data_IF_112076407173
#
_entry.id   IF_112076407173
#
_cell.length_a   1.000
_cell.length_b   1.000
_cell.length_c   1.000
_cell.angle_alpha   90.00
_cell.angle_beta   90.00
_cell.angle_gamma   90.00
#
_symmetry.space_group_name_H-M   'P 1'
#
loop_
_entity.id
_entity.type
_entity.pdbx_description
1 polymer ?
#
# COMPACT_ATOMS: atom_id res chain seq x y z
N UNK A 1 5.56 -6.08 -37.96
CA UNK A 1 6.12 -6.20 -36.52
C UNK A 1 4.71 -6.77 -35.19
N UNK A 2 4.78 -7.92 -35.24
CA UNK A 2 3.75 -8.37 -34.55
C UNK A 2 3.39 -7.23 -32.69
N UNK A 3 2.45 -7.18 -32.52
CA UNK A 3 1.98 -6.39 -31.19
C UNK A 3 2.60 -7.26 -30.31
N UNK A 4 3.25 -7.13 -29.38
CA UNK A 4 3.84 -7.72 -28.02
C UNK A 4 2.23 -7.56 -27.23
N UNK A 5 1.74 -9.35 -27.40
CA UNK A 5 0.47 -9.13 -26.59
C UNK A 5 1.11 -9.25 -25.01
N UNK A 6 0.49 -7.68 -24.49
CA UNK A 6 0.83 -7.46 -22.93
C UNK A 6 -0.59 -8.64 -22.53
N UNK A 7 -0.11 -9.46 -22.14
CA UNK A 7 -1.61 -10.49 -21.25
C UNK A 7 -1.13 -10.30 -20.11
N UNK A 8 -1.68 -8.73 -19.05
CA UNK A 8 -1.74 -8.44 -17.99
C UNK A 8 -3.19 -8.50 -17.41
N UNK A 9 -3.12 -9.72 -16.46
CA UNK A 9 -4.48 -9.67 -15.55
C UNK A 9 -4.28 -8.64 -14.64
N UNK A 10 -4.16 -7.20 -15.06
CA UNK A 10 -4.09 -6.73 -13.60
C UNK A 10 -5.09 -7.12 -12.37
N UNK A 11 -3.99 -7.26 -11.27
CA UNK A 11 -4.74 -7.22 -10.02
C UNK A 11 -5.46 -5.85 -9.04
N UNK A 12 -5.77 -6.04 -8.49
CA UNK A 12 -6.47 -5.35 -7.95
C UNK A 12 -6.20 -3.73 -7.68
N UNK A 13 -6.15 -2.71 -8.18
CA UNK A 13 -5.48 -1.09 -8.18
C UNK A 13 -6.16 -0.18 -7.69
N UNK A 14 -5.52 0.67 -6.45
CA UNK A 14 -6.24 1.79 -6.36
C UNK A 14 -4.85 3.06 -6.72
N UNK A 15 -5.80 4.53 -6.70
CA UNK A 15 -4.75 5.79 -6.09
C UNK A 15 -5.35 6.32 -4.62
N UNK A 16 -4.31 6.67 -3.99
CA UNK A 16 -4.21 7.26 -2.96
C UNK A 16 -3.47 8.69 -2.85
N UNK A 17 -3.63 9.36 -2.47
CA UNK A 17 -3.59 10.91 -2.11
C UNK A 17 -2.92 11.18 -0.49
N UNK A 18 -1.38 11.75 -0.80
CA UNK A 18 -0.78 11.51 0.63
C UNK A 18 -0.36 12.98 0.93
N UNK A 19 -0.42 13.67 1.49
CA UNK A 19 -0.21 14.97 2.13
C UNK A 19 1.15 14.73 2.65
N UNK A 20 2.28 15.32 1.90
CA UNK A 20 3.59 15.07 2.67
C UNK A 20 4.03 16.25 3.64
N UNK A 21 4.49 16.28 4.86
CA UNK A 21 4.64 16.82 6.29
C UNK A 21 5.94 17.37 5.92
N UNK A 22 5.97 18.49 6.44
CA UNK A 22 7.64 19.62 6.45
C UNK A 22 8.59 18.14 6.82
N UNK A 23 8.79 17.14 7.38
CA UNK A 23 9.93 16.58 8.11
C UNK A 23 10.17 15.45 6.93
N UNK A 24 9.19 15.57 6.02
CA UNK A 24 9.87 14.08 4.55
C UNK A 24 10.37 14.51 3.97
N UNK A 25 11.05 15.85 4.18
CA UNK A 25 11.83 16.29 3.14
C UNK A 25 13.38 16.72 3.98
N UNK A 26 14.21 16.13 2.63
CA UNK A 26 15.57 16.71 3.57
C UNK A 26 15.81 18.23 3.21
N UNK A 27 17.05 18.24 3.26
CA UNK A 27 18.24 19.77 3.02
C UNK A 27 18.43 20.24 1.69
N UNK A 28 18.16 19.30 1.31
CA UNK A 28 17.74 19.31 -0.90
C UNK A 28 16.50 20.02 -1.00
N UNK A 29 15.22 20.02 -0.32
CA UNK A 29 13.82 20.21 -0.80
C UNK A 29 13.38 18.65 -1.29
N UNK A 30 13.65 17.65 -1.24
CA UNK A 30 12.89 16.85 -2.05
C UNK A 30 12.55 15.76 -0.69
N UNK A 31 11.78 14.66 -1.13
CA UNK A 31 11.31 13.47 0.07
C UNK A 31 12.57 13.08 0.03
N UNK A 32 13.05 12.61 1.34
CA UNK A 32 14.10 11.69 1.55
C UNK A 32 13.86 10.61 1.47
N UNK A 33 14.82 9.47 1.28
CA UNK A 33 14.80 8.36 0.61
C UNK A 33 14.34 7.61 1.91
N UNK A 34 14.68 8.07 3.15
CA UNK A 34 14.29 6.80 3.95
C UNK A 34 12.56 7.11 4.33
N UNK A 35 11.91 7.89 4.22
CA UNK A 35 10.79 8.51 4.18
C UNK A 35 9.79 7.85 3.50
N UNK A 36 10.50 7.28 2.16
CA UNK A 36 9.54 6.49 1.23
C UNK A 36 8.98 5.34 1.73
N UNK A 37 9.54 4.57 2.93
CA UNK A 37 9.21 3.86 2.79
C UNK A 37 7.71 3.87 4.14
N UNK A 38 7.61 4.92 5.03
CA UNK A 38 6.87 5.52 5.54
C UNK A 38 5.62 5.92 4.80
N UNK A 39 5.72 6.54 4.00
CA UNK A 39 4.76 6.91 2.77
C UNK A 39 4.10 5.61 2.10
N UNK A 40 4.60 4.42 2.14
CA UNK A 40 4.11 3.55 1.66
C UNK A 40 3.50 2.82 2.69
N UNK A 41 3.71 2.81 3.97
CA UNK A 41 2.67 2.48 5.24
C UNK A 41 1.28 3.18 5.50
N UNK A 42 1.63 4.88 5.26
CA UNK A 42 0.53 5.32 5.08
C UNK A 42 -0.56 5.11 3.90
N UNK A 43 0.39 5.06 2.61
CA UNK A 43 -0.74 4.46 1.73
C UNK A 43 -1.34 2.89 1.71
N UNK A 44 -0.45 1.78 2.21
CA UNK A 44 -1.41 1.15 2.99
C UNK A 44 -2.69 1.25 3.44
N UNK A 45 -2.01 2.11 4.46
CA UNK A 45 -3.68 2.38 5.40
C UNK A 45 -4.51 2.95 4.86
N UNK A 46 -4.54 4.13 3.48
CA UNK A 46 -5.45 4.57 3.02
C UNK A 46 -6.00 3.83 1.75
N UNK A 47 -5.25 2.62 1.86
CA UNK A 47 -5.53 1.84 -0.02
C UNK A 47 -6.52 0.66 1.00
N UNK A 48 -6.08 0.15 2.48
CA UNK A 48 -6.53 -1.35 3.19
C UNK A 48 -7.15 -0.79 4.09
N UNK A 49 -7.17 0.13 4.61
CA UNK A 49 -7.95 0.26 6.05
C UNK A 49 -6.88 0.28 7.08
N UNK A 50 -7.62 0.91 8.45
CA UNK A 50 -6.66 0.74 9.33
C UNK A 50 -6.32 0.00 10.02
N UNK A 51 -5.40 -0.77 10.81
CA UNK A 51 -5.24 -1.84 11.22
C UNK A 51 -6.11 -1.42 12.38
N UNK A 52 -6.51 -2.91 12.98
CA UNK A 52 -7.45 -2.79 14.72
C UNK A 52 -6.64 -2.69 15.62
N UNK A 53 -7.18 -1.92 16.87
CA UNK A 53 -6.19 -1.69 18.10
C UNK A 53 -5.60 -0.17 17.86
N UNK A 54 -6.01 0.72 16.98
CA UNK A 54 -4.96 1.76 16.93
C UNK A 54 -5.71 3.04 17.80
N UNK A 55 -6.91 2.42 18.89
CA UNK A 55 -7.40 3.51 19.48
C UNK A 55 -8.73 4.35 18.86
N UNK A 56 -8.95 4.25 17.97
CA UNK A 56 -10.22 5.16 17.09
C UNK A 56 -11.29 4.94 17.49
N UNK A 57 -11.85 6.16 17.66
CA UNK A 57 -13.50 5.64 18.21
C UNK A 57 -14.31 4.81 18.01
N UNK A 58 -14.50 3.86 19.13
CA UNK A 58 -15.96 2.65 18.56
C UNK A 58 -17.34 3.52 18.35
N UNK A 59 -17.36 4.26 17.70
CA UNK A 59 -18.04 5.37 17.19
C UNK A 59 -18.77 4.62 16.32
N UNK A 60 -20.36 3.70 16.03
CA UNK A 60 -20.94 3.62 14.62
C UNK A 60 -21.29 4.60 13.69
N UNK A 61 -21.51 5.94 14.48
CA UNK A 61 -21.64 7.30 13.71
C UNK A 61 -20.57 7.63 13.02
N UNK A 62 -19.23 7.51 12.77
CA UNK A 62 -18.45 8.24 12.25
C UNK A 62 -18.57 7.44 10.99
N UNK A 63 -18.56 7.92 9.89
CA UNK A 63 -18.42 7.02 8.63
C UNK A 63 -17.10 6.76 8.42
N UNK A 64 -16.71 5.16 8.84
CA UNK A 64 -14.83 5.23 8.27
C UNK A 64 -15.28 5.02 6.89
N UNK A 65 -14.41 6.50 6.34
CA UNK A 65 -13.89 6.17 4.80
C UNK A 65 -13.87 5.01 4.25
N UNK A 66 -14.73 4.27 3.91
CA UNK A 66 -14.24 2.71 3.43
C UNK A 66 -12.82 2.61 2.39
N UNK A 67 -12.08 1.78 3.39
CA UNK A 67 -10.94 1.71 2.34
C UNK A 67 -10.95 1.17 0.97
N UNK A 68 -10.36 1.54 0.03
CA UNK A 68 -10.85 1.18 -1.92
C UNK A 68 -10.63 -0.43 -1.69
N UNK A 69 -10.24 -0.86 -0.93
CA UNK A 69 -9.70 -2.18 -0.82
C UNK A 69 -9.65 -3.26 0.59
N UNK A 70 -11.22 -3.55 0.44
CA UNK A 70 -11.23 -4.29 1.96
C UNK A 70 -10.13 -5.07 2.36
N UNK A 71 -9.02 -5.12 2.81
CA UNK A 71 -7.92 -6.08 3.25
C UNK A 71 -7.28 -6.02 4.30
N UNK A 72 -6.92 -5.01 5.04
CA UNK A 72 -6.62 -4.32 6.36
C UNK A 72 -7.62 -4.49 7.64
N UNK A 73 -8.86 -4.33 7.12
CA UNK A 73 -9.81 -4.03 7.83
C UNK A 73 -10.42 -5.27 8.14
N UNK A 74 -10.62 -6.10 7.26
CA UNK A 74 -11.03 -7.67 7.28
C UNK A 74 -10.27 -8.74 7.22
N UNK A 75 -8.98 -8.42 8.25
CA UNK A 75 -8.25 -9.75 8.89
C UNK A 75 -9.16 -10.26 9.96
N UNK A 76 -9.14 -11.48 10.09
CA UNK A 76 -9.65 -11.79 11.35
C UNK A 76 -8.88 -11.66 12.71
N UNK A 77 -9.80 -11.65 13.59
CA UNK A 77 -9.11 -11.33 15.10
C UNK A 77 -8.12 -12.31 15.44
N UNK A 78 -6.98 -11.96 15.94
CA UNK A 78 -6.18 -12.63 16.31
C UNK A 78 -5.06 -12.97 15.11
N UNK A 79 -5.43 -12.20 13.90
CA UNK A 79 -3.97 -12.45 12.77
C UNK A 79 -3.18 -10.91 12.67
N UNK A 80 -2.44 -10.96 13.02
CA UNK A 80 -1.31 -9.65 12.26
C UNK A 80 -1.05 -9.67 10.79
N UNK A 81 -1.17 -8.39 10.63
CA UNK A 81 -0.32 -7.90 9.13
C UNK A 81 1.31 -7.40 9.27
N UNK A 82 1.74 -8.22 8.84
CA UNK A 82 3.21 -7.69 9.16
C UNK A 82 3.52 -7.77 7.50
N UNK A 83 5.09 -6.74 7.47
CA UNK A 83 5.57 -6.69 6.12
C UNK A 83 7.31 -7.67 6.60
N UNK A 84 6.83 -8.73 6.11
CA UNK A 84 8.56 -9.42 5.50
C UNK A 84 9.80 -8.50 4.51
N UNK A 85 9.13 -7.83 3.45
CA UNK A 85 10.03 -7.23 2.64
C UNK A 85 9.76 -6.12 2.43
N UNK A 86 10.21 -5.07 1.67
CA UNK A 86 10.24 -3.86 0.59
C UNK A 86 11.83 -4.07 0.07
N UNK A 87 11.18 -3.43 -1.36
CA UNK A 87 11.85 -3.21 -2.65
C UNK A 87 11.52 -1.67 -2.91
N UNK A 88 12.56 -0.54 -3.15
CA UNK A 88 12.32 0.62 -3.86
C UNK A 88 13.37 0.88 -4.54
N UNK A 89 12.72 1.42 -5.83
CA UNK A 89 13.57 1.88 -7.09
C UNK A 89 13.45 3.64 -6.88
N UNK A 90 14.29 4.13 -6.82
CA UNK A 90 14.34 5.46 -6.59
C UNK A 90 14.84 6.34 -7.93
N UNK A 91 13.86 6.23 -8.90
CA UNK A 91 14.03 7.08 -10.36
C UNK A 91 14.02 8.48 -10.90
N UNK A 92 13.74 9.19 -9.99
CA UNK A 92 14.14 10.41 -10.07
C UNK A 92 13.89 11.14 -8.89
N UNK A 93 13.95 12.59 -8.32
CA UNK A 93 13.64 12.97 -6.59
C UNK A 93 12.02 13.23 -7.20
N UNK A 94 12.12 13.06 -5.77
CA UNK A 94 10.19 13.58 -5.70
C UNK A 94 10.39 14.87 -5.13
N UNK A 95 10.08 16.44 -5.61
CA UNK A 95 10.41 17.49 -4.39
C UNK A 95 9.06 17.21 -3.48
N UNK A 96 9.69 17.91 -2.34
CA UNK A 96 8.53 18.57 -1.34
C UNK A 96 7.33 19.44 -1.50
N UNK A 97 6.37 19.39 -2.00
CA UNK A 97 5.47 20.07 -2.36
C UNK A 97 4.07 19.94 -1.28
N UNK A 98 2.91 21.33 -1.65
CA UNK A 98 2.11 21.40 -1.29
C UNK A 98 0.87 20.17 -1.52
N UNK A 99 0.87 19.58 -2.86
CA UNK A 99 0.52 19.48 -3.54
C UNK A 99 0.34 17.69 -3.28
N UNK A 100 -1.01 17.02 -2.82
CA UNK A 100 -0.71 15.90 -2.21
C UNK A 100 0.17 14.62 -3.53
N UNK A 101 0.68 13.97 -3.09
CA UNK A 101 1.30 13.05 -4.38
C UNK A 101 0.25 11.71 -4.12
N UNK A 102 0.27 11.33 -5.75
CA UNK A 102 -0.41 10.30 -5.97
C UNK A 102 0.38 9.05 -5.77
N UNK A 103 -0.03 8.13 -4.73
CA UNK A 103 0.20 6.79 -5.01
C UNK A 103 -0.51 6.13 -5.45
N UNK A 104 -0.09 5.20 -6.55
CA UNK A 104 -1.41 4.25 -7.30
C UNK A 104 -0.39 2.87 -6.77
N UNK A 105 -1.51 2.17 -6.03
CA UNK A 105 -1.42 0.60 -5.41
C UNK A 105 -1.71 -0.26 -6.33
N UNK A 106 -0.63 -1.55 -6.29
CA UNK A 106 -1.58 -2.41 -6.87
C UNK A 106 -1.39 -3.79 -6.16
N UNK A 107 -1.95 -4.80 -6.07
CA UNK A 107 -2.06 -5.82 -5.96
C UNK A 107 -1.16 -7.03 -6.63
N UNK A 108 0.26 -7.27 -6.90
CA UNK A 108 0.82 -7.72 -7.75
C UNK A 108 0.88 -9.19 -8.07
N UNK A 109 0.26 -9.81 -6.75
CA UNK A 109 0.86 -11.05 -6.45
C UNK A 109 0.05 -11.61 -5.06
N UNK A 110 -0.63 -12.81 -5.10
CA UNK A 110 -1.71 -13.77 -4.23
C UNK A 110 -1.21 -14.72 -4.21
N UNK A 111 -0.61 -14.90 -2.80
CA UNK A 111 0.11 -16.36 -2.41
C UNK A 111 -1.13 -17.09 -1.19
N UNK A 112 -0.46 -18.18 -0.68
CA UNK A 112 -1.66 -19.06 0.22
C UNK A 112 -1.60 -18.18 1.34
N UNK A 113 -0.53 -17.40 2.30
CA UNK A 113 -0.62 -16.47 3.34
C UNK A 113 0.45 -15.05 3.23
N UNK A 114 0.35 -14.68 2.21
CA UNK A 114 0.68 -13.34 1.63
C UNK A 114 0.55 -12.81 0.45
N UNK A 115 0.59 -11.36 -0.13
CA UNK A 115 0.45 -11.08 -0.97
C UNK A 115 1.81 -9.75 -1.26
N UNK A 116 1.68 -9.57 -2.31
CA UNK A 116 2.75 -8.63 -2.81
C UNK A 116 1.81 -7.47 -3.46
N UNK A 117 2.27 -5.99 -2.91
CA UNK A 117 1.71 -4.62 -3.15
C UNK A 117 2.64 -4.00 -3.95
N UNK A 118 2.35 -3.50 -5.00
CA UNK A 118 3.88 -2.74 -6.38
C UNK A 118 2.68 -1.17 -5.63
N UNK A 119 3.98 -0.23 -5.80
CA UNK A 119 3.50 0.81 -5.17
C UNK A 119 4.21 2.13 -6.55
N UNK A 120 3.44 2.74 -6.81
CA UNK A 120 4.23 4.02 -7.73
C UNK A 120 4.00 4.88 -7.25
N UNK A 121 4.35 5.85 -6.88
CA UNK A 121 4.53 7.10 -6.50
C UNK A 121 5.02 8.55 -7.53
N UNK A 122 3.87 9.01 -8.03
CA UNK A 122 3.70 10.07 -9.37
C UNK A 122 4.12 11.86 -8.95
N UNK A 123 4.95 12.39 -9.35
CA UNK A 123 5.03 13.74 -9.39
C UNK A 123 3.61 14.67 -9.80
N UNK A 124 3.21 14.89 -8.83
CA UNK A 124 1.69 15.71 -9.15
C UNK A 124 1.73 16.92 -10.01
N UNK A 125 2.98 17.62 -10.08
CA UNK A 125 3.17 18.44 -11.46
C UNK A 125 3.61 17.86 -12.54
N UNK A 126 4.57 17.01 -12.46
CA UNK A 126 4.86 16.71 -13.70
C UNK A 126 4.36 15.31 -14.38
N UNK A 127 3.52 14.54 -13.36
CA UNK A 127 2.92 13.36 -14.32
C UNK A 127 3.99 12.24 -14.33
N UNK A 128 4.70 11.96 -13.92
CA UNK A 128 6.38 11.49 -14.03
C UNK A 128 5.99 10.41 -12.80
N UNK A 129 6.50 9.08 -13.26
CA UNK A 129 6.60 8.19 -11.82
C UNK A 129 8.17 8.28 -11.76
N UNK A 130 8.22 9.26 -9.70
CA UNK A 130 9.79 9.17 -9.00
C UNK A 130 9.93 8.31 -8.64
N UNK A 131 8.86 7.26 -7.98
CA UNK A 131 8.98 5.90 -7.45
C UNK A 131 8.02 4.87 -7.81
N UNK A 132 9.31 3.82 -7.87
CA UNK A 132 8.77 2.40 -7.95
C UNK A 132 9.04 1.55 -6.69
N UNK A 133 8.03 0.97 -5.83
CA UNK A 133 8.44 0.11 -4.90
C UNK A 133 7.33 -0.99 -4.99
N UNK A 134 8.32 -2.19 -4.27
CA UNK A 134 7.47 -3.25 -3.58
C UNK A 134 7.19 -3.35 -1.68
N UNK A 135 5.95 -4.09 -1.25
CA UNK A 135 5.95 -4.66 -0.34
C UNK A 135 6.01 -6.18 -0.23
N UNK A 136 6.08 -6.83 0.19
CA UNK A 136 5.74 -8.63 0.86
C UNK A 136 4.52 -8.22 1.96
N UNK A 137 3.91 -8.67 1.89
CA UNK A 137 2.72 -8.65 3.17
C UNK A 137 2.46 -9.85 3.27
N UNK A 138 2.57 -10.56 4.66
CA UNK A 138 2.12 -11.72 5.39
C UNK A 138 1.11 -11.70 6.46
N UNK A 139 0.70 -12.69 6.61
CA UNK A 139 -0.65 -12.86 7.41
C UNK A 139 -0.04 -13.62 8.28
N UNK A 140 -0.14 -13.63 10.00
CA UNK A 140 0.66 -14.32 10.78
C UNK A 140 -0.37 -14.51 12.11
N UNK A 141 -0.45 -15.64 12.82
CA UNK A 141 -1.26 -16.06 13.95
C UNK A 141 -0.48 -15.10 15.09
N UNK A 142 -1.21 -14.28 15.76
CA UNK A 142 -0.60 -13.63 16.84
C UNK A 142 -0.26 -14.83 17.96
N UNK A 143 -0.78 -15.69 18.63
CA UNK A 143 -0.71 -16.00 19.56
C UNK A 143 0.85 -17.20 19.03
N UNK A 144 0.54 -17.88 18.02
CA UNK A 144 1.56 -18.71 17.72
C UNK A 144 2.78 -18.58 16.61
N UNK A 145 2.95 -17.43 16.05
CA UNK A 145 3.69 -16.81 15.65
C UNK A 145 3.66 -17.41 13.99
N UNK A 146 2.85 -18.22 13.80
CA UNK A 146 2.86 -19.05 12.13
C UNK A 146 1.96 -18.37 11.05
N UNK A 147 2.35 -18.53 10.05
CA UNK A 147 1.32 -18.18 9.01
C UNK A 147 0.22 -18.88 8.47
N UNK A 148 -1.09 -17.59 8.44
CA UNK A 148 -2.53 -17.99 8.38
C UNK A 148 -2.66 -17.92 6.86
N UNK A 149 -3.29 -18.47 6.09
CA UNK A 149 -3.65 -19.04 4.69
C UNK A 149 -4.45 -18.13 4.40
N UNK A 150 -4.54 -17.26 3.63
CA UNK A 150 -6.26 -16.64 2.73
C UNK A 150 -6.96 -17.86 2.67
N UNK A 151 -8.36 -17.83 2.75
CA UNK A 151 -9.43 -18.66 2.32
C UNK A 151 -9.45 -17.98 1.52
N UNK A 152 -10.57 -18.51 0.30
CA UNK A 152 -10.67 -18.66 -1.19
C UNK A 152 -11.31 -17.37 -1.45
N UNK A 153 -12.94 -16.88 -0.18
CA UNK A 153 -13.10 -15.47 -0.42
C UNK A 153 -12.19 -14.49 -0.62
N UNK A 154 -11.53 -14.28 0.31
CA UNK A 154 -10.19 -13.35 0.66
C UNK A 154 -9.27 -13.40 -0.81
N UNK A 155 -8.65 -14.28 -0.88
CA UNK A 155 -7.93 -14.22 -2.36
C UNK A 155 -9.24 -13.96 -3.94
N UNK A 156 -10.45 -13.83 -3.72
CA UNK A 156 -11.16 -13.51 -4.95
C UNK A 156 -11.55 -12.03 -4.90
N UNK A 157 -11.50 -11.37 -3.94
CA UNK A 157 -11.28 -10.05 -3.63
C UNK A 157 -9.88 -9.59 -3.91
N UNK A 158 -8.95 -9.81 -4.21
CA UNK A 158 -7.69 -9.76 -4.37
C UNK A 158 -7.62 -9.69 -6.20
N UNK A 159 -8.20 -10.48 -6.67
CA UNK A 159 -8.06 -10.87 -7.99
C UNK A 159 -9.28 -9.73 -8.63
N UNK A 160 -8.78 -8.95 -9.65
CA UNK A 160 -9.91 -8.03 -10.16
C UNK A 160 -10.74 -8.34 -11.10
#
# INVERSE_FOLDING_TARGET
>A
MSPVSTNSSHGVSTTVQIHLRWGDMDAYGHVNNVQIVRLMEEARVLAFGTPSGTGAPESEDQPEVAAPIDLISSVPEGVLTLISEHTVRYRRQLPYRRQPVPVRLQITKVKAAAIEVGYEFIDPVTAEVAVTASSTMVFVDAESGRPVRLNDEQKARLHG
#
